data_IF_127213603587
#
_entry.id   IF_127213603587
#
_cell.length_a   1.000
_cell.length_b   1.000
_cell.length_c   1.000
_cell.angle_alpha   90.00
_cell.angle_beta   90.00
_cell.angle_gamma   90.00
#
_symmetry.space_group_name_H-M   'P 1'
#
loop_
_entity.id
_entity.type
_entity.pdbx_description
1 polymer ?
#
# COMPACT_ATOMS: atom_id res chain seq x y z
N UNK A 1 -17.03 -3.99 -23.40
CA UNK A 1 -16.67 -5.67 -24.08
C UNK A 1 -15.15 -5.65 -23.60
N UNK A 2 -14.68 -5.64 -22.12
CA UNK A 2 -13.67 -6.23 -21.94
C UNK A 2 -13.47 -6.53 -20.33
N UNK A 3 -13.50 -8.06 -20.43
CA UNK A 3 -14.66 -8.32 -18.64
C UNK A 3 -14.50 -9.88 -18.31
N UNK A 4 -13.35 -9.99 -18.96
CA UNK A 4 -13.92 -12.12 -18.61
C UNK A 4 -12.12 -12.56 -18.61
N UNK A 5 -11.37 -11.68 -18.54
CA UNK A 5 -9.87 -12.74 -18.83
C UNK A 5 -9.04 -13.11 -17.71
N UNK A 6 -9.60 -12.66 -16.55
CA UNK A 6 -8.97 -13.04 -15.26
C UNK A 6 -9.04 -14.13 -14.01
N UNK A 7 -10.01 -14.62 -14.77
CA UNK A 7 -10.52 -15.83 -13.67
C UNK A 7 -10.07 -17.59 -14.16
N UNK A 8 -9.23 -17.81 -15.44
CA UNK A 8 -8.48 -19.03 -15.60
C UNK A 8 -7.15 -19.31 -15.01
N UNK A 9 -6.81 -18.46 -14.23
CA UNK A 9 -5.25 -19.31 -13.54
C UNK A 9 -4.99 -19.38 -11.95
N UNK A 10 -6.78 -20.31 -11.64
CA UNK A 10 -6.07 -20.75 -10.09
C UNK A 10 -6.28 -21.84 -10.16
N UNK A 11 -5.75 -22.91 -10.60
CA UNK A 11 -5.99 -24.42 -10.86
C UNK A 11 -4.85 -25.41 -11.76
N UNK A 12 -3.35 -25.19 -10.51
CA UNK A 12 -2.39 -26.00 -10.88
C UNK A 12 -2.03 -25.62 -9.20
N UNK A 13 -1.86 -25.93 -8.23
CA UNK A 13 -1.21 -25.93 -6.87
C UNK A 13 -0.92 -27.43 -6.98
N UNK A 14 0.26 -27.98 -7.12
CA UNK A 14 1.10 -29.11 -6.56
C UNK A 14 0.74 -29.70 -5.28
N UNK A 15 0.25 -30.71 -4.89
CA UNK A 15 -0.29 -30.72 -3.05
C UNK A 15 0.50 -31.36 -2.95
N UNK A 16 2.06 -30.74 -3.20
CA UNK A 16 2.95 -31.30 -1.63
C UNK A 16 2.57 -31.02 -0.21
N UNK A 17 2.40 -32.13 0.50
CA UNK A 17 1.84 -31.96 1.65
C UNK A 17 2.27 -30.63 2.37
N UNK A 18 1.52 -29.77 2.54
CA UNK A 18 2.55 -28.29 3.31
C UNK A 18 2.61 -28.99 5.07
N UNK A 19 4.06 -28.79 4.84
CA UNK A 19 4.70 -28.23 6.36
C UNK A 19 4.02 -27.24 7.02
N UNK A 20 2.95 -27.47 8.05
CA UNK A 20 1.93 -26.19 8.86
C UNK A 20 2.77 -25.56 9.69
N UNK A 21 3.83 -24.55 8.90
CA UNK A 21 4.37 -23.49 8.99
C UNK A 21 3.57 -22.59 10.38
N UNK A 22 4.09 -22.74 11.35
CA UNK A 22 3.24 -21.76 12.81
C UNK A 22 3.33 -20.40 12.24
N UNK A 23 2.05 -19.68 12.35
CA UNK A 23 1.87 -18.47 12.23
C UNK A 23 2.79 -17.79 12.60
N UNK A 24 3.49 -16.75 11.49
CA UNK A 24 4.43 -16.07 11.95
C UNK A 24 4.28 -14.11 11.16
N UNK A 25 4.89 -13.39 12.58
CA UNK A 25 4.60 -12.36 12.05
C UNK A 25 5.95 -11.34 11.29
N UNK A 26 5.13 -10.45 10.61
CA UNK A 26 6.01 -9.36 10.04
C UNK A 26 5.76 -8.03 9.69
N UNK A 27 6.54 -7.07 9.92
CA UNK A 27 6.27 -5.92 9.67
C UNK A 27 7.20 -5.15 8.68
N UNK A 28 6.84 -4.48 8.12
CA UNK A 28 7.73 -3.33 7.01
C UNK A 28 7.87 -1.49 7.66
N UNK A 29 8.51 -1.34 7.06
CA UNK A 29 8.61 0.93 7.09
C UNK A 29 9.23 0.50 6.16
N UNK A 30 8.58 1.59 5.10
CA UNK A 30 8.93 2.23 3.49
C UNK A 30 8.97 3.84 3.48
N UNK A 31 9.69 4.70 2.46
CA UNK A 31 10.00 6.14 2.30
C UNK A 31 9.38 5.84 0.89
N UNK A 32 9.26 7.02 0.70
CA UNK A 32 8.79 7.15 -0.71
C UNK A 32 8.20 8.76 -1.09
N UNK A 33 7.76 8.48 -2.57
CA UNK A 33 6.54 9.56 -2.74
C UNK A 33 5.01 8.71 -3.25
N UNK A 34 4.33 9.84 -2.97
CA UNK A 34 3.10 9.82 -3.35
C UNK A 34 2.45 11.18 -4.47
N UNK A 35 1.75 10.75 -5.77
CA UNK A 35 1.96 11.47 -6.34
C UNK A 35 0.26 11.22 -6.80
N UNK A 36 -0.47 12.13 -7.47
CA UNK A 36 -1.74 12.32 -8.29
C UNK A 36 -2.36 12.73 -7.29
N UNK A 37 -2.22 13.31 -6.44
CA UNK A 37 -2.97 14.10 -4.73
C UNK A 37 -2.80 15.71 -5.67
N UNK A 38 -3.70 16.34 -5.11
CA UNK A 38 -4.01 17.83 -5.23
C UNK A 38 -2.94 18.80 -4.99
N UNK A 39 -1.97 18.15 -4.52
CA UNK A 39 -0.54 18.92 -4.10
C UNK A 39 0.63 18.10 -4.64
N UNK A 40 0.20 17.45 -6.06
CA UNK A 40 0.67 17.05 -6.56
C UNK A 40 1.78 15.95 -6.72
N UNK A 41 3.10 15.73 -6.22
CA UNK A 41 3.80 14.42 -5.56
C UNK A 41 4.37 15.24 -4.94
N UNK A 42 4.25 14.42 -3.52
CA UNK A 42 4.93 14.83 -1.85
C UNK A 42 5.54 13.51 -1.61
N UNK A 43 5.99 13.40 -0.38
CA UNK A 43 6.73 12.65 0.52
C UNK A 43 6.04 11.93 1.23
N UNK A 44 6.04 10.48 1.25
CA UNK A 44 5.28 9.20 2.20
C UNK A 44 5.75 8.37 2.67
N UNK A 45 5.50 8.14 3.92
CA UNK A 45 6.19 7.01 5.09
C UNK A 45 4.74 5.99 4.76
N UNK A 46 5.26 4.84 5.12
CA UNK A 46 4.32 3.30 4.65
C UNK A 46 4.96 2.64 5.82
N UNK A 47 4.09 1.87 6.55
CA UNK A 47 4.34 1.17 8.02
C UNK A 47 3.37 -0.10 7.24
N UNK A 48 3.51 -1.46 7.50
CA UNK A 48 3.14 -2.48 7.81
C UNK A 48 3.27 -3.56 8.60
N UNK A 49 2.34 -4.25 9.44
CA UNK A 49 2.30 -5.26 10.12
C UNK A 49 1.48 -6.81 9.24
N UNK A 50 2.17 -7.70 8.80
CA UNK A 50 1.74 -8.75 8.12
C UNK A 50 1.90 -9.89 8.89
N UNK A 51 0.46 -10.77 8.70
CA UNK A 51 0.46 -12.22 9.59
C UNK A 51 0.46 -13.25 8.42
N UNK A 52 1.56 -14.09 8.59
CA UNK A 52 1.88 -15.49 7.25
C UNK A 52 0.91 -16.32 7.47
N UNK A 53 -0.09 -16.87 6.87
CA UNK A 53 -0.94 -18.17 6.50
C UNK A 53 0.15 -19.15 6.40
N UNK A 54 0.89 -19.02 5.52
CA UNK A 54 1.71 -20.03 5.00
C UNK A 54 3.12 -19.07 4.12
N UNK A 55 4.13 -19.90 3.54
CA UNK A 55 4.45 -19.60 2.60
C UNK A 55 4.83 -18.28 1.57
N UNK A 56 3.08 -18.43 1.27
CA UNK A 56 2.55 -17.45 -0.44
C UNK A 56 1.54 -16.64 -0.27
N UNK A 57 0.94 -16.31 1.05
CA UNK A 57 0.06 -15.68 1.41
C UNK A 57 0.21 -15.35 2.91
N UNK A 58 0.28 -14.11 2.55
CA UNK A 58 -0.29 -12.97 4.09
C UNK A 58 -1.32 -12.15 4.00
N UNK A 59 -2.05 -11.76 5.57
CA UNK A 59 -3.42 -10.95 5.94
C UNK A 59 -1.95 -9.68 6.18
N UNK A 60 -2.90 -8.58 6.75
CA UNK A 60 -2.00 -7.49 7.18
C UNK A 60 -2.72 -6.23 7.71
N UNK A 61 -2.43 -4.96 8.38
CA UNK A 61 -3.00 -4.24 8.10
C UNK A 61 -1.16 -2.91 7.43
N UNK A 62 -1.90 -2.37 6.78
CA UNK A 62 -0.75 -1.11 6.26
C UNK A 62 -1.39 0.67 6.46
N UNK A 63 -0.48 1.22 6.69
CA UNK A 63 -0.39 2.73 7.03
C UNK A 63 -0.02 3.48 6.19
N UNK A 64 -0.32 4.61 5.44
CA UNK A 64 0.48 5.40 5.20
C UNK A 64 0.18 6.69 5.40
N UNK A 65 1.27 7.83 5.09
CA UNK A 65 1.01 8.78 5.60
C UNK A 65 2.19 10.29 4.82
N UNK A 66 1.35 11.33 4.46
CA UNK A 66 2.08 12.08 4.30
C UNK A 66 2.24 13.51 5.00
N UNK A 67 3.42 13.50 5.18
CA UNK A 67 3.98 14.94 6.79
C UNK A 67 3.90 16.08 6.06
N UNK A 68 4.34 16.24 4.73
CA UNK A 68 4.59 17.41 4.05
C UNK A 68 3.80 17.81 3.23
N UNK A 69 3.52 19.71 3.35
CA UNK A 69 2.98 20.66 2.68
C UNK A 69 1.29 20.68 3.64
N UNK A 70 0.60 21.52 2.59
CA UNK A 70 -0.31 21.76 2.91
C UNK A 70 -1.57 20.81 3.29
N UNK A 71 -1.36 19.91 2.80
CA UNK A 71 -2.46 18.83 2.30
C UNK A 71 -1.64 17.71 3.08
N UNK A 72 -1.99 17.15 4.37
CA UNK A 72 -1.68 15.99 5.06
C UNK A 72 -2.77 14.41 4.75
N UNK A 73 -2.44 14.06 4.40
CA UNK A 73 -3.25 12.53 4.37
C UNK A 73 -2.61 11.25 4.92
N UNK A 74 -3.63 10.66 5.67
CA UNK A 74 -3.38 9.30 6.14
C UNK A 74 -4.46 8.28 6.02
N UNK A 75 -3.82 7.03 5.28
CA UNK A 75 -4.52 6.26 4.84
C UNK A 75 -3.79 4.71 5.76
N UNK A 76 -5.25 4.34 6.28
CA UNK A 76 -4.99 2.93 6.87
C UNK A 76 -6.16 1.82 6.22
N UNK A 77 -5.78 0.72 5.76
CA UNK A 77 -6.16 -0.57 4.96
C UNK A 77 -5.47 -1.36 5.72
N UNK A 78 -6.59 -2.75 5.61
CA UNK A 78 -6.48 -4.30 5.45
C UNK A 78 -5.84 -4.42 4.48
N UNK A 79 -5.28 -5.53 3.96
CA UNK A 79 -4.26 -5.73 3.07
C UNK A 79 -3.91 -7.49 3.06
N UNK A 80 -4.52 -8.11 1.63
CA UNK A 80 -4.35 -9.39 1.48
C UNK A 80 -2.93 -9.44 0.62
N UNK A 81 -1.36 -10.25 1.03
CA UNK A 81 -0.51 -10.34 -0.43
C UNK A 81 0.19 -11.89 -0.40
N UNK A 82 0.06 -11.53 -1.67
CA UNK A 82 0.77 -13.42 -2.19
C UNK A 82 2.22 -13.48 -2.66
N UNK A 83 2.74 -13.83 -2.16
CA UNK A 83 4.31 -14.03 -2.00
C UNK A 83 4.76 -14.72 -2.99
N UNK A 84 5.45 -14.51 -4.18
CA UNK A 84 5.73 -15.24 -5.44
C UNK A 84 7.52 -14.98 -5.01
N UNK A 85 7.78 -16.66 -4.78
CA UNK A 85 9.09 -16.48 -4.78
C UNK A 85 9.61 -17.06 -6.10
N UNK A 86 10.83 -15.85 -6.82
CA UNK A 86 11.47 -15.70 -7.99
C UNK A 86 12.59 -16.23 -7.34
N UNK A 87 13.43 -16.77 -8.54
CA UNK A 87 15.05 -17.30 -8.40
C UNK A 87 16.00 -16.40 -8.36
N UNK A 88 16.83 -16.71 -6.88
CA UNK A 88 18.08 -16.07 -6.95
C UNK A 88 17.67 -14.50 -5.89
N UNK A 89 16.27 -14.94 -4.99
CA UNK A 89 16.39 -14.28 -3.57
C UNK A 89 15.17 -13.14 -4.00
N UNK A 90 14.60 -13.04 -5.08
CA UNK A 90 13.74 -12.17 -4.92
C UNK A 90 12.53 -12.73 -4.77
N UNK A 91 11.36 -12.04 -4.57
CA UNK A 91 10.05 -11.85 -3.52
C UNK A 91 9.09 -11.23 -4.59
N UNK A 92 8.13 -11.23 -5.58
CA UNK A 92 7.39 -10.36 -6.10
C UNK A 92 6.03 -11.00 -5.46
N UNK A 93 5.09 -9.60 -4.90
CA UNK A 93 4.54 -9.41 -3.85
C UNK A 93 3.08 -9.02 -4.00
N UNK A 94 2.37 -9.26 -5.01
CA UNK A 94 1.10 -8.91 -5.42
C UNK A 94 0.00 -8.09 -4.04
N UNK A 95 -0.24 -7.10 -4.28
CA UNK A 95 -1.36 -6.73 -2.77
C UNK A 95 -2.57 -6.07 -3.23
N UNK A 96 -3.71 -6.46 -2.60
CA UNK A 96 -5.03 -5.59 -2.73
C UNK A 96 -5.48 -5.29 -1.01
N UNK A 97 -6.27 -4.15 -0.77
CA UNK A 97 -6.63 -3.44 0.13
C UNK A 97 -8.05 -3.17 0.36
N UNK A 98 -8.38 -2.90 1.16
CA UNK A 98 -9.64 -1.92 1.84
C UNK A 98 -9.33 -1.39 3.08
N UNK A 99 -9.52 -0.01 3.05
CA UNK A 99 -9.75 0.62 4.36
C UNK A 99 -9.99 2.00 4.29
N UNK A 100 -9.34 3.32 4.91
CA UNK A 100 -10.09 4.16 4.88
C UNK A 100 -8.62 5.41 4.49
N UNK A 101 -9.19 6.92 3.65
CA UNK A 101 -8.02 7.38 3.71
C UNK A 101 -8.75 9.18 4.02
N UNK A 102 -8.05 9.69 5.16
CA UNK A 102 -8.44 11.06 5.56
C UNK A 102 -7.23 12.05 5.28
N UNK A 103 -7.71 13.31 4.86
CA UNK A 103 -7.29 14.25 4.33
C UNK A 103 -7.50 15.15 4.92
N UNK A 104 -6.40 15.98 4.99
CA UNK A 104 -6.63 16.99 5.63
C UNK A 104 -5.87 18.46 5.57
N UNK A 105 -6.35 19.66 4.39
CA UNK A 105 -6.20 20.54 4.06
C UNK A 105 -6.26 21.94 4.47
N UNK A 106 -5.09 22.29 5.25
CA UNK A 106 -4.56 23.46 5.57
C UNK A 106 -3.65 24.63 4.78
N UNK A 107 -4.77 25.42 4.47
CA UNK A 107 -3.82 26.30 3.64
C UNK A 107 -4.20 27.57 3.96
N UNK A 108 -2.71 28.32 3.67
CA UNK A 108 -2.77 30.18 3.96
C UNK A 108 -2.93 30.44 5.41
N UNK A 109 -3.47 32.19 5.89
CA UNK A 109 -3.51 32.44 7.36
C UNK A 109 -4.31 33.32 7.18
N UNK A 110 -4.58 34.08 8.58
CA UNK A 110 -5.88 34.78 8.83
C UNK A 110 -6.98 34.80 8.15
N UNK A 111 -7.71 35.98 7.45
CA UNK A 111 -9.04 35.90 7.24
C UNK A 111 -9.09 34.79 5.30
N UNK A 112 -8.16 34.36 5.23
CA UNK A 112 -8.35 33.63 3.81
C UNK A 112 -7.70 32.25 3.99
N UNK A 113 -7.89 31.69 5.81
CA UNK A 113 -7.11 30.44 5.92
C UNK A 113 -8.20 29.74 5.45
N UNK A 114 -7.80 28.40 4.54
CA UNK A 114 -8.74 27.40 3.74
C UNK A 114 -8.30 26.39 4.79
N UNK A 115 -9.76 25.76 5.71
CA UNK A 115 -9.05 24.58 6.43
C UNK A 115 -10.30 23.59 5.73
N UNK A 116 -9.85 22.85 5.52
CA UNK A 116 -10.95 21.67 5.04
C UNK A 116 -10.33 19.83 5.16
N UNK A 117 -11.50 19.36 5.75
CA UNK A 117 -10.76 18.15 6.18
C UNK A 117 -12.06 16.72 4.96
N UNK A 118 -11.85 15.67 4.77
CA UNK A 118 -12.32 14.65 4.23
C UNK A 118 -12.03 13.42 4.37
N UNK A 119 -13.25 12.17 4.47
CA UNK A 119 -12.45 11.04 4.51
C UNK A 119 -13.07 9.34 3.64
N UNK A 120 -12.35 9.20 3.02
CA UNK A 120 -13.01 8.35 1.90
C UNK A 120 -12.31 6.96 2.18
N UNK A 121 -13.55 6.39 1.09
CA UNK A 121 -12.83 4.99 1.33
C UNK A 121 -11.24 5.00 0.34
N UNK A 122 -10.33 3.70 1.15
CA UNK A 122 -9.03 3.94 0.23
C UNK A 122 -9.18 2.26 0.05
N UNK A 123 -8.10 2.46 -1.21
CA UNK A 123 -8.21 0.92 -2.06
C UNK A 123 -6.91 0.85 -2.78
N UNK A 124 -6.33 0.39 -1.80
CA UNK A 124 -4.48 -0.08 -2.62
C UNK A 124 -4.54 -1.12 -3.21
N UNK A 125 -4.39 -0.85 -4.53
CA UNK A 125 -4.07 -2.02 -5.31
C UNK A 125 -2.19 -1.92 -5.92
N UNK A 126 -1.42 -2.87 -5.36
CA UNK A 126 0.05 -2.91 -5.58
C UNK A 126 0.52 -4.12 -5.66
N UNK A 127 2.25 -3.83 -6.24
CA UNK A 127 2.94 -4.81 -6.52
C UNK A 127 4.32 -4.47 -5.75
N UNK A 128 4.84 -4.96 -4.52
CA UNK A 128 6.23 -5.37 -4.27
C UNK A 128 7.24 -5.90 -4.74
N UNK A 129 8.51 -5.27 -5.15
CA UNK A 129 9.67 -6.11 -5.51
C UNK A 129 10.44 -6.81 -4.43
N UNK A 130 10.90 -7.67 -3.19
CA UNK A 130 11.62 -7.23 -2.61
C UNK A 130 12.68 -8.40 -2.48
N UNK A 131 14.10 -7.55 -2.00
CA UNK A 131 15.31 -8.74 -2.21
C UNK A 131 15.49 -9.03 -1.17
N UNK A 132 15.94 -10.78 -0.62
CA UNK A 132 15.97 -10.83 0.59
C UNK A 132 17.72 -10.57 0.90
N UNK A 133 17.69 -10.04 2.03
CA UNK A 133 19.45 -9.86 2.08
C UNK A 133 19.79 -10.78 3.26
N UNK A 134 19.26 -10.95 4.43
CA UNK A 134 19.03 -11.99 5.31
C UNK A 134 18.24 -13.18 5.60
N UNK A 135 18.08 -13.83 6.50
CA UNK A 135 17.17 -14.86 6.86
C UNK A 135 15.59 -14.14 7.18
N UNK A 136 15.70 -12.96 7.97
CA UNK A 136 14.66 -12.42 8.38
C UNK A 136 14.45 -10.20 7.55
N UNK A 137 15.33 -10.41 6.64
CA UNK A 137 15.39 -8.92 6.24
C UNK A 137 15.70 -8.82 4.78
N UNK A 138 14.19 -8.50 4.39
CA UNK A 138 14.42 -7.97 2.37
C UNK A 138 14.34 -6.16 2.77
N UNK A 139 15.25 -5.81 1.41
CA UNK A 139 14.53 -4.50 0.78
C UNK A 139 13.68 -5.10 -0.17
N UNK A 140 12.49 -3.79 0.00
CA UNK A 140 11.11 -4.02 -0.88
C UNK A 140 11.64 -1.93 -1.73
N UNK A 141 11.01 -2.40 -2.92
CA UNK A 141 10.38 -1.82 -4.00
C UNK A 141 8.46 -1.36 -4.34
N UNK A 142 8.11 -0.65 -3.89
CA UNK A 142 6.27 -1.14 -3.96
C UNK A 142 6.17 -0.18 -4.64
N UNK A 143 5.34 -0.13 -5.60
CA UNK A 143 4.28 0.52 -6.50
C UNK A 143 2.46 0.14 -6.30
N UNK A 144 1.80 1.17 -6.01
CA UNK A 144 0.63 1.03 -5.67
C UNK A 144 0.22 2.11 -6.44
N UNK A 145 -0.82 1.94 -6.73
CA UNK A 145 -2.32 2.56 -7.41
C UNK A 145 -3.36 2.93 -6.25
N UNK A 146 -3.72 3.71 -5.49
CA UNK A 146 -4.43 3.64 -4.98
C UNK A 146 -6.10 4.53 -5.37
N UNK A 147 -7.25 4.14 -4.66
CA UNK A 147 -8.60 4.43 -5.61
C UNK A 147 -8.79 4.77 -4.29
N UNK A 148 -9.49 6.30 -4.47
CA UNK A 148 -10.26 6.82 -3.21
C UNK A 148 -11.13 8.06 -3.56
N UNK A 149 -11.96 8.56 -3.31
CA UNK A 149 -12.43 9.82 -2.91
C UNK A 149 -12.73 10.90 -2.67
N UNK A 150 -11.69 11.81 -2.84
CA UNK A 150 -11.21 13.14 -1.50
C UNK A 150 -12.34 13.94 -2.51
N UNK A 151 -12.85 14.78 -1.82
CA UNK A 151 -13.79 16.10 -2.17
C UNK A 151 -13.50 17.13 -1.36
N UNK A 152 -12.06 18.35 -1.33
CA UNK A 152 -11.98 18.82 -1.05
C UNK A 152 -12.39 20.50 -1.53
N UNK A 153 -13.44 20.20 -1.99
CA UNK A 153 -13.36 21.30 -3.19
C UNK A 153 -14.46 23.03 -2.42
N UNK A 154 -14.74 24.07 -2.73
CA UNK A 154 -13.40 24.76 -3.44
C UNK A 154 -11.84 25.03 -2.14
N UNK A 155 -11.05 25.18 -2.66
CA UNK A 155 -10.29 25.92 -4.46
C UNK A 155 -9.95 24.11 -4.58
N UNK A 156 -10.13 23.25 -4.42
CA UNK A 156 -8.77 22.00 -4.57
C UNK A 156 -10.13 21.34 -5.72
N UNK A 157 -9.58 20.61 -6.88
CA UNK A 157 -10.55 19.50 -7.51
C UNK A 157 -10.03 18.07 -6.50
N UNK A 158 -11.63 17.41 -6.88
CA UNK A 158 -11.96 16.27 -7.16
C UNK A 158 -10.79 15.47 -7.04
N UNK A 159 -9.87 14.39 -6.23
CA UNK A 159 -9.48 13.66 -6.19
C UNK A 159 -9.54 12.01 -6.38
N UNK A 160 -9.89 11.21 -7.35
CA UNK A 160 -10.31 9.71 -6.85
C UNK A 160 -8.86 8.75 -7.24
N UNK A 161 -7.62 9.42 -7.24
CA UNK A 161 -6.87 7.76 -7.81
C UNK A 161 -5.15 8.29 -8.08
N UNK A 162 -4.63 8.02 -6.54
CA UNK A 162 -3.16 8.61 -6.38
C UNK A 162 -2.15 7.21 -6.84
N UNK A 163 -0.99 7.46 -6.63
CA UNK A 163 0.15 6.76 -7.53
C UNK A 163 0.98 6.86 -6.25
N UNK A 164 1.68 5.66 -5.80
CA UNK A 164 2.78 5.84 -5.01
C UNK A 164 4.18 4.67 -5.42
N UNK A 165 5.34 5.45 -5.08
CA UNK A 165 6.42 4.31 -5.55
C UNK A 165 7.08 4.43 -4.12
N UNK A 166 7.28 3.57 -3.08
CA UNK A 166 8.02 3.16 -2.00
C UNK A 166 8.66 2.47 -1.86
N UNK A 167 10.28 2.74 -0.82
CA UNK A 167 11.17 2.38 -1.00
C UNK A 167 11.62 2.01 0.82
N UNK A 168 11.61 0.21 1.01
CA UNK A 168 11.53 0.00 2.43
C UNK A 168 12.31 -1.21 2.84
N UNK A 169 12.29 -1.53 4.21
CA UNK A 169 12.83 -2.44 4.73
C UNK A 169 11.59 -3.14 5.29
N UNK A 170 11.70 -4.65 5.09
CA UNK A 170 10.87 -5.89 5.63
C UNK A 170 11.66 -6.20 6.51
N UNK A 171 10.79 -6.78 7.71
CA UNK A 171 11.42 -8.07 8.77
C UNK A 171 10.21 -9.01 8.56
N UNK A 172 10.70 -10.00 8.31
CA UNK A 172 9.22 -11.11 8.30
C UNK A 172 10.21 -12.23 8.57
N UNK A 173 9.22 -13.50 8.05
CA UNK A 173 9.68 -14.69 7.61
C UNK A 173 9.85 -14.72 6.21
#
# INVERSE_FOLDING_TARGET
>A
FIGLAFLGILWAAPTTAAEVQEPRWGFSTDLGLWSGTTNDTTFALGFGLDYYMDQNFSFGGMALFTPVGDLTQIGIAGVAKYHLRLNSGFNLVPFAGLGILHADLNRGSGPTKVDRNDTSHFIPLGMSLEYQVGPKIAFSTTLMVNLHHITLSPPVPNDNTSVALLFGIRWGP
#
